data_IF_285183319055
#
_entry.id   IF_285183319055
#
_cell.length_a   1.000
_cell.length_b   1.000
_cell.length_c   1.000
_cell.angle_alpha   90.00
_cell.angle_beta   90.00
_cell.angle_gamma   90.00
#
_symmetry.space_group_name_H-M   'P 1'
#
loop_
_entity.id
_entity.type
_entity.pdbx_description
1 polymer ?
#
# COMPACT_ATOMS: atom_id res chain seq x y z
N UNK A 1 2.42 15.06 9.15
CA UNK A 1 1.14 15.26 9.44
C UNK A 1 0.72 16.64 8.83
N UNK A 2 -0.76 16.69 8.41
CA UNK A 2 -1.16 18.05 8.01
C UNK A 2 -2.87 18.19 9.33
N UNK A 3 -2.30 19.12 10.10
CA UNK A 3 -3.36 19.56 11.20
C UNK A 3 -4.64 19.57 10.85
N UNK A 4 -4.97 20.45 9.84
CA UNK A 4 -6.02 20.58 9.10
C UNK A 4 -7.30 19.46 8.76
N UNK A 5 -6.46 18.64 8.40
CA UNK A 5 -7.06 17.37 7.52
C UNK A 5 -7.12 16.36 8.93
N UNK A 6 -6.84 16.33 9.96
CA UNK A 6 -6.99 15.57 11.22
C UNK A 6 -8.18 16.33 11.82
N UNK A 7 -8.21 17.63 11.90
CA UNK A 7 -9.22 18.10 12.46
C UNK A 7 -10.44 17.76 11.76
N UNK A 8 -10.52 18.18 10.41
CA UNK A 8 -11.48 17.59 9.21
C UNK A 8 -11.71 16.51 9.71
N UNK A 9 -11.30 15.34 9.71
CA UNK A 9 -11.56 13.79 9.42
C UNK A 9 -12.36 13.54 11.38
N UNK A 10 -11.69 14.27 12.46
CA UNK A 10 -12.35 14.47 13.89
C UNK A 10 -14.01 14.75 13.41
N UNK A 11 -13.77 15.95 13.03
CA UNK A 11 -15.09 16.24 12.51
C UNK A 11 -16.13 15.82 12.29
N UNK A 12 -15.77 14.84 10.60
CA UNK A 12 -16.79 14.18 9.96
C UNK A 12 -17.12 13.02 10.52
N UNK A 13 -16.05 12.06 11.55
CA UNK A 13 -16.48 11.21 12.31
C UNK A 13 -16.88 11.18 13.57
N UNK A 14 -17.38 12.44 13.84
CA UNK A 14 -17.66 13.17 15.22
C UNK A 14 -16.64 12.70 16.59
N UNK A 15 -15.67 12.64 16.32
CA UNK A 15 -14.08 11.48 17.21
C UNK A 15 -13.86 13.14 17.42
N UNK A 16 -13.44 13.00 19.24
CA UNK A 16 -12.44 13.57 19.29
C UNK A 16 -11.15 14.31 19.15
N UNK A 17 -11.29 15.61 19.09
CA UNK A 17 -10.03 16.16 17.95
C UNK A 17 -8.22 15.61 18.75
N UNK A 18 -8.50 15.31 19.84
CA UNK A 18 -7.10 15.27 20.49
C UNK A 18 -6.73 13.88 21.03
N UNK A 19 -7.99 12.86 20.53
CA UNK A 19 -8.12 11.26 20.40
C UNK A 19 -7.32 11.11 19.01
N UNK A 20 -8.11 12.40 17.96
CA UNK A 20 -6.88 11.91 16.14
C UNK A 20 -5.56 12.15 16.26
N UNK A 21 -5.78 13.04 16.57
CA UNK A 21 -3.96 14.40 16.74
C UNK A 21 -3.20 13.34 17.81
N UNK A 22 -3.82 12.37 18.62
CA UNK A 22 -2.50 11.57 18.99
C UNK A 22 -2.57 10.08 18.29
N UNK A 23 -3.45 9.80 17.93
CA UNK A 23 -3.43 8.40 16.89
C UNK A 23 -2.72 9.18 16.04
N UNK A 24 -2.66 9.81 15.00
CA UNK A 24 -1.50 10.91 14.23
C UNK A 24 -0.31 11.04 14.05
N UNK A 25 -0.23 11.28 15.60
CA UNK A 25 1.21 11.44 16.39
C UNK A 25 1.72 9.97 16.27
N UNK A 26 0.91 9.16 17.03
CA UNK A 26 1.19 7.91 17.00
C UNK A 26 1.98 6.88 15.83
N UNK A 27 1.07 7.24 14.62
CA UNK A 27 1.43 6.80 12.82
C UNK A 27 2.59 7.25 12.76
N UNK A 28 3.06 8.98 12.42
CA UNK A 28 4.18 9.77 12.25
C UNK A 28 5.54 9.29 12.92
N UNK A 29 5.46 9.12 14.45
CA UNK A 29 6.62 8.49 15.09
C UNK A 29 6.74 6.90 14.52
N UNK A 30 5.66 5.55 14.55
CA UNK A 30 5.86 4.81 13.68
C UNK A 30 6.53 5.35 12.60
N UNK A 31 5.92 5.72 11.22
CA UNK A 31 6.16 5.88 10.31
C UNK A 31 8.10 6.20 10.55
N UNK A 32 7.90 7.49 11.44
CA UNK A 32 9.31 7.89 11.45
C UNK A 32 10.41 6.74 12.05
N UNK A 33 10.09 5.76 12.90
CA UNK A 33 10.91 4.75 12.72
C UNK A 33 11.57 3.64 12.01
N UNK A 34 9.99 3.26 11.52
CA UNK A 34 10.47 2.38 9.84
C UNK A 34 11.50 2.77 9.20
N UNK A 35 11.24 4.02 9.02
CA UNK A 35 12.09 4.44 7.65
C UNK A 35 13.39 5.30 8.32
N UNK A 36 13.54 5.19 9.50
CA UNK A 36 14.96 5.24 10.28
C UNK A 36 15.60 3.67 10.21
N UNK A 37 15.03 2.51 9.38
CA UNK A 37 15.63 1.37 9.15
C UNK A 37 16.52 1.81 7.95
N UNK A 38 17.85 0.91 7.75
CA UNK A 38 18.71 1.87 6.86
C UNK A 38 18.30 1.76 5.32
N UNK A 39 17.84 0.13 5.30
CA UNK A 39 17.73 -0.47 4.22
C UNK A 39 16.28 -0.18 3.35
N UNK A 40 15.34 0.25 4.33
CA UNK A 40 14.15 1.20 3.87
C UNK A 40 13.97 1.26 2.84
N UNK A 41 14.67 2.82 2.45
CA UNK A 41 14.59 3.59 1.42
C UNK A 41 15.28 3.35 0.15
N UNK A 42 16.27 2.34 0.58
CA UNK A 42 17.32 1.75 -0.90
C UNK A 42 16.17 0.88 -1.21
N UNK A 43 15.33 -0.11 -0.38
CA UNK A 43 14.60 -0.89 -0.86
C UNK A 43 13.59 -0.54 -1.73
N UNK A 44 13.11 1.00 -1.45
CA UNK A 44 11.70 1.52 -1.79
C UNK A 44 12.05 1.97 -3.18
N UNK A 45 13.39 2.83 -3.57
CA UNK A 45 13.71 3.47 -4.68
C UNK A 45 13.94 1.84 -5.66
N UNK A 46 14.80 0.98 -5.21
CA UNK A 46 14.79 0.04 -6.00
C UNK A 46 13.80 -0.50 -6.81
N UNK A 47 12.59 -0.60 -6.04
CA UNK A 47 11.74 -1.28 -6.35
C UNK A 47 10.44 -0.29 -7.22
N UNK A 48 10.46 0.95 -6.89
CA UNK A 48 10.36 1.87 -8.01
C UNK A 48 11.12 1.78 -9.46
N UNK A 49 12.34 2.13 -9.36
CA UNK A 49 13.10 2.26 -10.50
C UNK A 49 12.69 0.44 -11.36
N UNK A 50 12.81 -0.66 -11.09
CA UNK A 50 12.48 -1.72 -11.24
C UNK A 50 11.03 -1.93 -11.98
N UNK A 51 10.26 -1.28 -11.28
CA UNK A 51 8.62 -1.23 -11.89
C UNK A 51 9.05 -0.42 -13.28
N UNK A 52 9.37 1.14 -13.23
CA UNK A 52 9.47 1.74 -13.92
C UNK A 52 10.36 1.65 -15.22
N UNK A 53 11.17 0.88 -15.22
CA UNK A 53 12.20 -0.07 -16.21
C UNK A 53 11.60 -0.86 -16.81
N UNK A 54 10.23 -0.45 -16.66
CA UNK A 54 8.93 -2.12 -17.25
C UNK A 54 7.33 -1.09 -18.01
N UNK A 55 7.18 0.29 -17.93
CA UNK A 55 6.92 1.01 -18.28
C UNK A 55 6.51 1.22 -19.92
N UNK A 56 6.42 0.73 -20.98
CA UNK A 56 6.25 1.32 -21.79
C UNK A 56 5.07 2.03 -22.26
N UNK A 57 5.15 2.79 -22.67
CA UNK A 57 3.98 4.52 -23.15
C UNK A 57 3.79 3.65 -25.06
N UNK A 58 2.57 3.57 -25.08
CA UNK A 58 2.13 3.06 -26.57
C UNK A 58 1.77 4.62 -26.91
N UNK A 59 2.68 5.21 -27.49
CA UNK A 59 2.81 6.97 -27.73
C UNK A 59 1.47 6.73 -29.24
N UNK A 60 1.62 5.53 -30.18
CA UNK A 60 1.07 5.39 -31.27
C UNK A 60 -0.56 5.27 -30.87
N UNK A 61 -1.17 4.92 -29.88
CA UNK A 61 -2.72 4.42 -28.94
C UNK A 61 -2.63 6.29 -28.87
N UNK A 62 -1.88 6.68 -28.36
CA UNK A 62 -2.32 8.45 -27.97
C UNK A 62 -2.76 9.40 -29.05
N UNK A 63 -1.68 8.88 -30.42
CA UNK A 63 -1.90 9.56 -31.96
C UNK A 63 -3.12 9.71 -32.28
N UNK A 64 -3.18 7.99 -32.33
CA UNK A 64 -5.28 7.61 -32.65
C UNK A 64 -6.41 8.36 -31.97
N UNK A 65 -5.84 8.04 -30.57
CA UNK A 65 -7.25 8.86 -30.13
C UNK A 65 -7.10 10.39 -30.40
N UNK A 66 -6.08 11.12 -30.31
CA UNK A 66 -6.05 12.66 -30.66
C UNK A 66 -6.34 12.51 -32.53
N UNK A 67 -6.72 11.73 -33.43
CA UNK A 67 -6.50 11.85 -34.49
C UNK A 67 -8.27 11.39 -34.36
N UNK A 68 -8.65 10.50 -33.67
CA UNK A 68 -10.72 10.21 -33.43
C UNK A 68 -11.32 11.86 -32.50
N UNK A 69 -10.58 12.60 -32.18
CA UNK A 69 -10.79 13.64 -31.40
C UNK A 69 -11.25 15.08 -32.54
N UNK A 70 -10.96 14.33 -33.43
CA UNK A 70 -11.30 15.53 -34.59
C UNK A 70 -12.15 14.74 -35.38
N UNK A 71 -12.64 13.69 -35.38
CA UNK A 71 -13.54 13.31 -36.26
C UNK A 71 -14.67 12.99 -35.28
N UNK A 72 -15.77 14.28 -35.13
CA UNK A 72 -17.07 14.10 -34.84
C UNK A 72 -17.95 12.78 -34.37
N UNK A 73 -17.71 11.86 -35.39
CA UNK A 73 -18.48 10.45 -35.08
C UNK A 73 -17.58 9.52 -34.38
N UNK A 74 -16.29 9.61 -34.27
CA UNK A 74 -15.41 8.48 -33.78
C UNK A 74 -15.39 8.96 -32.20
N UNK A 75 -15.24 10.43 -31.73
CA UNK A 75 -15.43 11.12 -30.46
C UNK A 75 -16.84 10.56 -30.05
N UNK A 76 -18.18 10.24 -30.74
CA UNK A 76 -19.27 9.73 -30.11
C UNK A 76 -18.92 8.55 -30.08
N UNK A 77 -18.12 7.69 -30.21
CA UNK A 77 -18.25 6.23 -30.39
C UNK A 77 -17.41 5.94 -28.90
N UNK A 78 -16.20 6.93 -29.01
CA UNK A 78 -15.26 7.16 -27.79
C UNK A 78 -16.56 7.39 -26.37
N UNK A 79 -16.85 8.20 -26.32
CA UNK A 79 -18.04 8.64 -25.27
C UNK A 79 -19.07 7.77 -24.83
N UNK A 80 -19.21 6.52 -26.07
CA UNK A 80 -20.71 5.63 -25.84
C UNK A 80 -20.25 4.20 -25.38
N UNK A 81 -18.97 4.05 -25.62
CA UNK A 81 -17.79 2.69 -25.26
C UNK A 81 -17.43 3.20 -23.84
N UNK A 82 -17.60 1.61 -23.05
CA UNK A 82 -17.31 1.45 -21.49
C UNK A 82 -15.81 1.41 -21.61
N UNK A 83 -14.85 2.14 -22.50
CA UNK A 83 -14.08 2.37 -23.14
C UNK A 83 -12.76 3.27 -21.68
N UNK A 84 -13.49 3.86 -21.13
CA UNK A 84 -13.32 4.92 -19.59
C UNK A 84 -12.22 3.71 -19.18
N UNK A 85 -12.00 2.45 -19.09
CA UNK A 85 -11.33 1.37 -18.59
C UNK A 85 -9.99 1.64 -19.41
N UNK A 86 -9.43 1.97 -20.73
CA UNK A 86 -8.26 2.40 -21.42
C UNK A 86 -8.25 3.78 -21.10
N UNK A 87 -6.70 3.62 -20.19
CA UNK A 87 -6.58 5.39 -19.82
C UNK A 87 -6.23 6.27 -21.19
N UNK A 88 -5.75 7.71 -20.78
CA UNK A 88 -5.46 8.15 -21.90
C UNK A 88 -4.28 8.20 -22.75
N UNK A 89 -3.56 7.49 -22.08
CA UNK A 89 -2.09 6.72 -22.82
C UNK A 89 -2.39 4.77 -21.72
N UNK A 90 -2.38 4.45 -23.17
CA UNK A 90 -2.21 2.93 -22.43
C UNK A 90 -0.41 2.76 -22.52
N UNK A 91 -0.41 2.28 -20.85
CA UNK A 91 1.19 1.98 -20.69
C UNK A 91 1.17 0.51 -20.12
N UNK A 92 2.25 -0.19 -20.59
CA UNK A 92 1.96 -1.72 -20.52
C UNK A 92 3.02 -1.89 -18.85
N UNK A 93 2.99 -2.05 -17.97
CA UNK A 93 3.61 -2.61 -16.77
C UNK A 93 3.78 -4.26 -16.55
N UNK A 94 4.48 -4.27 -15.87
CA UNK A 94 5.06 -5.55 -15.33
C UNK A 94 4.21 -5.44 -14.45
N UNK A 95 2.97 -6.44 -14.29
CA UNK A 95 2.09 -6.73 -12.65
C UNK A 95 3.03 -7.62 -11.77
N UNK A 96 4.04 -8.10 -11.93
CA UNK A 96 5.04 -8.68 -10.95
C UNK A 96 5.54 -7.42 -10.04
N UNK A 97 6.23 -6.49 -11.12
CA UNK A 97 7.30 -5.68 -10.27
C UNK A 97 6.01 -4.29 -9.51
N UNK A 98 4.77 -4.38 -10.22
CA UNK A 98 3.77 -3.67 -9.34
C UNK A 98 3.28 -4.13 -8.12
N UNK A 99 2.92 -5.59 -7.99
CA UNK A 99 3.21 -6.51 -7.50
C UNK A 99 4.36 -6.26 -5.98
N UNK A 100 5.43 -5.77 -6.34
CA UNK A 100 6.56 -5.85 -5.10
C UNK A 100 6.21 -4.46 -4.44
N UNK A 101 5.72 -3.42 -5.21
CA UNK A 101 5.64 -2.22 -4.37
C UNK A 101 4.54 -2.21 -3.78
N UNK A 102 3.29 -2.72 -4.12
CA UNK A 102 1.91 -2.91 -3.34
C UNK A 102 2.36 -3.89 -2.29
N UNK A 103 2.92 -4.90 -2.18
CA UNK A 103 3.41 -5.78 -1.15
C UNK A 103 4.26 -4.85 -0.07
N UNK A 104 5.19 -4.00 -0.73
CA UNK A 104 6.24 -3.24 0.32
C UNK A 104 5.45 -2.48 1.00
N UNK A 105 4.57 -1.47 0.25
CA UNK A 105 4.03 -0.69 0.97
C UNK A 105 2.82 -0.69 2.03
N UNK A 106 2.03 -2.15 1.35
CA UNK A 106 0.83 -2.46 2.39
C UNK A 106 1.53 -2.97 3.65
N UNK A 107 2.67 -3.73 3.27
CA UNK A 107 2.90 -4.07 4.63
C UNK A 107 3.60 -2.94 5.12
N UNK A 108 4.25 -2.16 5.07
CA UNK A 108 4.66 -0.93 6.18
C UNK A 108 3.48 -0.35 6.59
N UNK A 109 2.54 -0.19 5.75
CA UNK A 109 1.34 0.49 6.11
C UNK A 109 0.57 -0.41 7.46
N UNK A 110 -0.12 -1.43 7.20
CA UNK A 110 -0.08 -2.81 7.66
C UNK A 110 0.64 -3.10 9.50
N UNK A 111 1.85 -2.78 9.25
CA UNK A 111 2.56 -2.95 10.44
C UNK A 111 2.79 -1.77 11.19
N UNK A 112 2.35 -0.62 10.34
CA UNK A 112 2.71 0.89 11.25
C UNK A 112 0.71 0.42 11.78
N UNK A 113 -0.41 0.33 11.68
CA UNK A 113 -1.54 0.21 11.82
C UNK A 113 -1.38 -0.57 13.19
N UNK A 114 -0.83 -1.65 13.12
CA UNK A 114 -0.71 -3.00 14.18
C UNK A 114 0.10 -2.07 15.43
N UNK A 115 1.26 -1.51 15.54
CA UNK A 115 1.86 -0.98 16.32
C UNK A 115 1.17 0.68 16.78
N UNK A 116 0.37 0.90 16.45
CA UNK A 116 -0.74 2.25 16.67
C UNK A 116 -1.36 1.53 17.61
N UNK A 117 -2.08 0.83 17.54
CA UNK A 117 -3.19 -0.40 17.73
C UNK A 117 -2.64 -0.52 19.21
N UNK A 118 -1.69 -0.55 18.97
CA UNK A 118 -1.07 -1.77 20.52
C UNK A 118 -0.50 -0.86 21.70
N UNK A 119 -0.11 0.55 20.66
CA UNK A 119 0.44 1.21 21.75
C UNK A 119 -0.37 2.57 22.22
N UNK A 120 -1.12 2.15 21.42
CA UNK A 120 -2.30 3.30 21.10
C UNK A 120 -3.61 2.64 22.54
N UNK A 121 -3.95 1.46 22.79
CA UNK A 121 -4.57 0.81 23.41
C UNK A 121 -5.52 1.41 24.71
N UNK A 122 -4.36 1.48 25.33
CA UNK A 122 -4.16 2.22 26.83
C UNK A 122 -4.57 3.96 27.50
N UNK A 123 -4.11 4.75 25.92
CA UNK A 123 -4.18 6.21 25.79
C UNK A 123 -5.52 6.55 24.97
N UNK A 124 -6.19 5.42 24.13
CA UNK A 124 -7.24 5.75 23.34
C UNK A 124 -8.43 5.29 23.32
N UNK A 125 -8.85 5.59 24.48
CA UNK A 125 -10.40 4.75 24.90
C UNK A 125 -11.42 4.74 23.44
N UNK A 126 -11.25 5.03 22.25
CA UNK A 126 -11.72 4.82 20.73
C UNK A 126 -10.89 4.71 19.44
N UNK A 127 -9.81 4.22 19.97
CA UNK A 127 -8.87 3.81 19.17
C UNK A 127 -9.87 3.30 17.80
N UNK A 128 -10.48 2.42 18.26
CA UNK A 128 -11.12 0.92 17.35
C UNK A 128 -12.06 1.74 16.28
N UNK A 129 -12.93 2.96 16.78
CA UNK A 129 -13.56 3.82 16.25
C UNK A 129 -13.25 5.11 15.19
N UNK A 130 -11.67 5.35 15.62
CA UNK A 130 -10.98 5.80 14.73
C UNK A 130 -10.11 4.88 13.60
N UNK A 131 -9.87 3.85 13.69
CA UNK A 131 -9.67 2.85 13.09
C UNK A 131 -10.47 2.34 11.64
N UNK A 132 -11.19 2.20 11.90
CA UNK A 132 -12.38 1.49 11.68
C UNK A 132 -13.09 2.71 10.45
N UNK A 133 -12.92 4.35 11.16
CA UNK A 133 -13.50 5.14 9.56
C UNK A 133 -12.00 5.46 9.26
N UNK A 134 -10.99 5.44 9.71
CA UNK A 134 -9.72 5.67 8.75
C UNK A 134 -9.64 4.64 7.78
N UNK A 135 -9.66 3.37 8.21
CA UNK A 135 -10.01 2.17 7.11
C UNK A 135 -11.13 2.34 6.22
N UNK A 136 -12.25 2.63 6.57
CA UNK A 136 -13.23 3.10 5.66
C UNK A 136 -13.03 4.15 4.51
N UNK A 137 -12.13 5.09 5.08
CA UNK A 137 -11.34 6.47 4.04
C UNK A 137 -10.82 6.07 3.26
N UNK A 138 -9.34 4.72 3.45
CA UNK A 138 -8.57 4.57 3.12
C UNK A 138 -9.01 3.62 1.74
N UNK A 139 -9.83 2.62 2.00
CA UNK A 139 -10.89 1.84 0.82
C UNK A 139 -11.37 3.14 -0.38
N UNK A 140 -11.90 4.06 -0.07
CA UNK A 140 -12.45 5.03 -1.16
C UNK A 140 -11.11 5.64 -2.06
N UNK A 141 -11.54 5.50 -3.47
CA UNK A 141 -10.65 6.13 -4.30
C UNK A 141 -10.69 7.60 -4.26
N UNK A 142 -9.02 7.72 -3.72
CA UNK A 142 -8.81 9.39 -3.97
C UNK A 142 -8.36 9.84 -5.55
N UNK A 143 -8.64 11.07 -5.59
CA UNK A 143 -8.91 11.99 -7.34
C UNK A 143 -7.77 11.62 -7.97
N UNK A 144 -6.10 11.53 -6.97
CA UNK A 144 -5.28 10.61 -7.76
C UNK A 144 -4.94 10.27 -8.07
N UNK A 145 -6.00 8.65 -7.34
CA UNK A 145 -5.32 7.50 -7.68
C UNK A 145 -6.32 7.00 -9.12
N UNK A 146 -7.54 7.80 -9.18
CA UNK A 146 -8.35 7.59 -10.54
C UNK A 146 -7.62 8.37 -11.39
N UNK A 147 -6.57 9.70 -11.56
CA UNK A 147 -6.21 10.00 -12.29
C UNK A 147 -4.50 9.12 -13.02
N UNK A 148 -4.52 8.58 -12.20
CA UNK A 148 -3.32 7.69 -12.52
C UNK A 148 -3.96 6.41 -13.43
N UNK A 149 -4.85 5.94 -12.91
CA UNK A 149 -5.54 4.78 -13.50
C UNK A 149 -6.20 5.16 -14.69
N UNK A 150 -6.50 6.44 -15.20
CA UNK A 150 -7.34 7.00 -15.83
C UNK A 150 -6.40 7.92 -16.82
N UNK A 151 -4.74 7.70 -16.78
CA UNK A 151 -4.15 8.34 -17.68
C UNK A 151 -2.93 7.44 -17.88
N UNK A 152 -2.63 6.39 -16.61
CA UNK A 152 -1.61 5.06 -17.20
C UNK A 152 -2.05 3.91 -17.38
N UNK A 153 -3.32 3.54 -17.08
CA UNK A 153 -3.48 2.03 -16.80
C UNK A 153 -3.32 1.54 -15.32
N UNK A 154 -2.62 2.37 -14.43
CA UNK A 154 -2.00 1.88 -13.49
C UNK A 154 -3.27 1.82 -12.46
N UNK A 155 -3.17 0.25 -11.77
CA UNK A 155 -4.10 -0.16 -10.87
C UNK A 155 -3.78 -0.09 -9.69
N UNK A 156 -3.56 0.87 -8.48
CA UNK A 156 -2.99 0.70 -7.50
C UNK A 156 -3.89 -0.05 -6.46
N UNK A 157 -3.54 -0.96 -6.21
CA UNK A 157 -5.02 -1.66 -5.16
C UNK A 157 -4.08 -1.54 -3.49
N UNK A 158 -5.12 -0.23 -3.57
CA UNK A 158 -5.21 0.05 -1.74
C UNK A 158 -5.34 -0.59 -0.96
N UNK A 159 -6.11 -1.89 -1.07
CA UNK A 159 -6.97 -2.31 0.55
C UNK A 159 -6.37 -3.72 0.59
N UNK A 160 -4.49 -3.88 0.72
CA UNK A 160 -3.95 -4.87 0.99
C UNK A 160 -3.39 -4.88 2.16
N UNK A 161 -3.37 -3.10 3.02
CA UNK A 161 -3.01 -2.75 4.76
C UNK A 161 -3.61 -3.12 5.23
N UNK A 162 -4.70 -3.88 4.95
CA UNK A 162 -5.82 -4.34 6.32
C UNK A 162 -5.20 -6.22 6.13
N UNK A 163 -5.05 -6.70 5.28
CA UNK A 163 -4.26 -7.92 4.60
C UNK A 163 -3.12 -8.04 5.63
N UNK A 164 -1.99 -6.98 5.64
CA UNK A 164 -1.09 -6.85 6.01
C UNK A 164 -0.97 -6.78 7.49
N UNK A 165 -1.52 -6.17 7.99
CA UNK A 165 -2.48 -6.28 9.83
C UNK A 165 -2.62 -7.45 10.01
N UNK A 166 -3.28 -7.97 9.27
CA UNK A 166 -3.80 -9.26 9.53
C UNK A 166 -2.99 -10.57 9.38
N UNK A 167 -1.93 -10.25 8.74
CA UNK A 167 -0.70 -11.13 8.20
C UNK A 167 0.17 -11.21 9.67
N UNK A 168 0.40 -9.58 10.16
CA UNK A 168 1.39 -9.59 10.93
C UNK A 168 0.97 -10.03 12.25
N UNK A 169 -0.67 -10.10 12.23
CA UNK A 169 -1.37 -10.23 13.89
C UNK A 169 -1.19 -11.56 13.94
N UNK A 170 -1.24 -12.56 12.87
CA UNK A 170 -1.30 -14.32 12.28
C UNK A 170 0.39 -14.82 12.66
N UNK A 171 1.12 -13.61 12.00
CA UNK A 171 2.46 -14.53 12.26
C UNK A 171 2.56 -14.03 14.08
N UNK A 172 2.66 -12.97 14.50
CA UNK A 172 2.34 -12.49 15.95
C UNK A 172 1.94 -13.53 16.99
N UNK A 173 0.55 -13.93 16.27
CA UNK A 173 0.01 -15.24 17.32
C UNK A 173 0.46 -16.23 17.19
N UNK A 174 0.77 -16.70 16.10
CA UNK A 174 1.59 -18.47 15.94
C UNK A 174 2.71 -18.30 16.51
N UNK A 175 3.80 -17.15 15.68
CA UNK A 175 5.25 -17.58 16.26
C UNK A 175 5.76 -17.03 17.59
N UNK A 176 5.31 -15.28 17.60
CA UNK A 176 5.41 -14.61 18.68
C UNK A 176 6.11 -13.07 17.97
N UNK A 177 6.02 -12.27 18.44
CA UNK A 177 7.24 -10.68 17.79
C UNK A 177 8.11 -10.93 17.26
N UNK A 178 9.10 -11.45 17.86
CA UNK A 178 10.24 -11.53 17.36
C UNK A 178 10.18 -12.52 16.22
N UNK A 179 9.41 -13.10 15.53
CA UNK A 179 9.24 -13.76 14.53
C UNK A 179 9.38 -13.26 13.33
N UNK A 180 7.85 -11.80 13.81
CA UNK A 180 7.67 -10.91 12.72
C UNK A 180 8.62 -9.96 12.18
N UNK A 181 9.27 -9.42 13.45
CA UNK A 181 10.57 -8.48 13.59
C UNK A 181 11.57 -8.84 12.28
N UNK A 182 11.90 -10.03 11.99
CA UNK A 182 12.69 -11.29 11.47
C UNK A 182 12.19 -9.98 10.00
N UNK A 183 11.32 -9.29 9.40
CA UNK A 183 11.00 -8.84 8.65
C UNK A 183 12.02 -7.74 8.14
N UNK A 184 13.24 -7.16 9.14
CA UNK A 184 13.64 -5.79 9.91
C UNK A 184 15.20 -6.19 9.16
N UNK A 185 15.18 -7.08 9.60
CA UNK A 185 16.61 -8.18 9.39
C UNK A 185 17.42 -8.11 8.28
N UNK A 186 16.09 -8.06 7.25
CA UNK A 186 16.54 -7.80 5.62
C UNK A 186 15.62 -7.58 4.75
N UNK A 187 15.85 -7.08 3.46
CA UNK A 187 14.85 -6.55 2.43
C UNK A 187 14.23 -7.85 1.90
N UNK A 188 15.00 -8.76 1.89
CA UNK A 188 14.26 -10.23 0.93
C UNK A 188 13.14 -10.88 2.30
N UNK A 189 13.36 -10.44 3.32
CA UNK A 189 12.33 -11.05 4.36
C UNK A 189 11.27 -10.25 4.09
N UNK A 190 10.64 -9.15 3.76
CA UNK A 190 9.41 -8.18 3.19
C UNK A 190 8.61 -9.33 2.56
N UNK A 191 7.07 -9.54 3.31
CA UNK A 191 6.53 -10.36 2.69
C UNK A 191 6.17 -9.95 0.73
N UNK A 192 5.70 -10.78 0.30
CA UNK A 192 5.49 -10.73 -1.62
C UNK A 192 3.86 -10.18 -1.19
N UNK A 193 2.99 -10.40 -2.17
CA UNK A 193 1.66 -9.75 -2.07
C UNK A 193 1.25 -11.02 -1.55
N UNK A 194 1.05 -12.42 -2.46
CA UNK A 194 0.66 -13.76 -2.05
C UNK A 194 0.96 -14.07 -0.54
N UNK A 195 2.48 -13.61 0.06
CA UNK A 195 2.60 -13.91 1.47
C UNK A 195 1.54 -13.43 2.71
N UNK A 196 1.10 -12.60 1.77
CA UNK A 196 0.14 -11.53 2.70
C UNK A 196 -1.04 -12.03 3.27
N UNK A 197 -1.12 -13.31 2.46
CA UNK A 197 -2.62 -14.13 2.96
C UNK A 197 -1.76 -15.13 3.05
N UNK A 198 -0.62 -15.69 3.13
CA UNK A 198 0.53 -17.11 3.47
C UNK A 198 0.99 -16.64 4.26
N UNK A 199 0.74 -16.42 5.66
CA UNK A 199 1.83 -16.48 6.76
C UNK A 199 2.64 -17.70 7.19
N UNK A 200 2.23 -18.98 6.57
CA UNK A 200 2.84 -19.80 7.06
C UNK A 200 4.03 -20.11 5.73
N UNK A 201 3.50 -19.28 4.78
CA UNK A 201 4.87 -19.47 3.44
C UNK A 201 5.83 -18.74 3.93
N UNK A 202 5.38 -17.47 4.30
CA UNK A 202 6.45 -16.18 4.34
C UNK A 202 7.04 -16.73 5.76
N UNK A 203 6.72 -17.30 6.80
CA UNK A 203 7.21 -17.85 7.90
C UNK A 203 8.44 -19.38 8.02
N UNK A 204 8.03 -19.88 6.93
CA UNK A 204 9.10 -20.94 5.87
C UNK A 204 10.40 -20.45 5.33
N UNK A 205 9.54 -19.61 4.37
CA UNK A 205 10.91 -18.71 3.83
C UNK A 205 11.71 -17.93 4.58
N UNK A 206 11.08 -17.12 5.83
CA UNK A 206 12.14 -16.31 6.69
C UNK A 206 13.22 -17.45 7.29
N UNK A 207 12.41 -18.10 8.56
CA UNK A 207 12.47 -18.91 9.45
C UNK A 207 13.44 -20.23 9.44
N UNK A 208 13.14 -20.89 8.17
CA UNK A 208 13.88 -22.19 8.10
C UNK A 208 14.72 -21.94 7.24
N UNK A 209 14.68 -21.05 6.51
CA UNK A 209 16.23 -21.28 5.22
C UNK A 209 17.95 -20.85 5.87
N UNK A 210 17.46 -20.22 7.34
CA UNK A 210 18.87 -20.21 8.29
C UNK A 210 19.39 -21.09 8.99
N UNK A 211 18.81 -22.42 8.86
CA UNK A 211 19.28 -23.47 9.64
C UNK A 211 19.20 -25.16 9.31
N UNK A 212 18.71 -25.41 8.05
CA UNK A 212 18.34 -26.68 7.90
C UNK A 212 19.61 -27.47 7.31
N UNK A 213 20.89 -26.88 6.66
CA UNK A 213 21.80 -27.91 6.38
C UNK A 213 23.21 -27.20 6.62
N UNK A 214 23.68 -26.37 7.93
CA UNK A 214 24.88 -26.06 8.43
C UNK A 214 25.55 -26.89 9.94
N UNK A 215 26.57 -27.06 9.54
CA UNK A 215 27.17 -28.27 10.26
C UNK A 215 27.09 -29.53 10.12
N UNK A 216 27.34 -30.70 9.67
CA UNK A 216 28.58 -31.80 9.84
C UNK A 216 29.21 -31.89 9.45
#
# INVERSE_FOLDING_TARGET
VIVPNLDDFAIDHGIDHRQVRLWGALHEVTFHRIMAIEWIRGRFVSLVEAFYDTVEFDMSDLMDKLTALQDPEQMQRMLGADDQANGLLNATSDPARLADIQAFTAFIEGYADRVVAEAGVDLLPGIDRIEEAYQRRRTEPDKAEQFLQDFAGLKLERWRARDATTFADDVSDRWGTAALERVWDDPANMPTLDELSDPIGWNARVLLDESAFGDE
#
